data_IF_658151782418
#
_entry.id   IF_658151782418
#
_cell.length_a   1.000
_cell.length_b   1.000
_cell.length_c   1.000
_cell.angle_alpha   90.00
_cell.angle_beta   90.00
_cell.angle_gamma   90.00
#
_symmetry.space_group_name_H-M   'P 1'
#
loop_
_entity.id
_entity.type
_entity.pdbx_description
1 polymer ?
#
# COMPACT_ATOMS: atom_id res chain seq x y z
N UNK A 1 -27.68 6.41 11.05
CA UNK A 1 -27.17 5.40 10.65
C UNK A 1 -25.42 5.91 10.22
N UNK A 2 -24.53 4.80 11.21
CA UNK A 2 -23.07 5.62 10.82
C UNK A 2 -22.43 5.46 9.62
N UNK A 3 -22.05 6.98 9.32
CA UNK A 3 -20.91 6.61 8.01
C UNK A 3 -20.20 5.47 8.16
N UNK A 4 -19.92 5.06 7.02
CA UNK A 4 -18.71 4.23 6.35
C UNK A 4 -17.61 5.02 6.24
N UNK A 5 -16.34 4.27 7.06
CA UNK A 5 -15.33 4.85 6.73
C UNK A 5 -14.77 5.03 5.28
N UNK A 6 -14.18 5.63 4.60
CA UNK A 6 -13.66 5.81 3.38
C UNK A 6 -12.03 5.38 3.77
N UNK A 7 -12.37 4.90 2.41
CA UNK A 7 -10.95 3.87 2.04
C UNK A 7 -10.47 4.93 1.35
N UNK A 8 -8.82 5.71 1.61
CA UNK A 8 -7.74 6.27 1.06
C UNK A 8 -7.37 5.50 -0.53
N UNK A 9 -8.62 6.10 -1.52
CA UNK A 9 -8.06 5.77 -2.97
C UNK A 9 -7.17 5.34 -3.69
N UNK A 10 -5.86 6.07 -3.40
CA UNK A 10 -4.67 6.33 -3.76
C UNK A 10 -4.21 4.25 -3.20
N UNK A 11 -4.85 4.25 -1.96
CA UNK A 11 -3.88 3.21 -1.50
C UNK A 11 -5.03 2.03 -1.64
N UNK A 12 -6.23 1.91 -1.88
CA UNK A 12 -7.24 1.00 -2.32
C UNK A 12 -7.00 0.76 -3.78
N UNK A 13 -5.82 0.38 -4.12
CA UNK A 13 -5.41 -0.81 -5.40
C UNK A 13 -4.81 -1.70 -4.81
N UNK A 14 -5.33 -3.11 -5.62
CA UNK A 14 -4.70 -4.37 -5.32
C UNK A 14 -3.13 -4.01 -5.35
N UNK A 15 -2.22 -3.42 -6.34
CA UNK A 15 -1.29 -3.57 -6.25
C UNK A 15 -0.26 -2.42 -5.86
N UNK A 16 -0.96 -1.41 -5.60
CA UNK A 16 -0.73 0.11 -4.54
C UNK A 16 -0.41 -0.35 -3.34
N UNK A 17 -1.91 -1.08 -2.76
CA UNK A 17 -1.57 -1.92 -1.57
C UNK A 17 -0.34 -2.30 -1.48
N UNK A 18 -0.37 -3.45 -2.06
CA UNK A 18 0.61 -4.49 -1.94
C UNK A 18 2.31 -3.54 -2.00
N UNK A 19 2.36 -2.95 -2.79
CA UNK A 19 3.60 -2.04 -3.14
C UNK A 19 4.06 -1.16 -1.40
N UNK A 20 2.97 -0.23 -1.09
CA UNK A 20 3.10 0.19 0.12
C UNK A 20 3.64 -0.55 0.90
N UNK A 21 2.86 -2.02 1.34
CA UNK A 21 2.93 -2.75 2.17
C UNK A 21 4.67 -3.22 2.16
N UNK A 22 5.02 -3.51 1.36
CA UNK A 22 6.29 -4.16 1.17
C UNK A 22 7.34 -2.71 1.16
N UNK A 23 7.01 -1.76 0.83
CA UNK A 23 8.20 -0.81 1.08
C UNK A 23 8.16 -0.51 2.70
N UNK A 24 7.05 -0.70 3.25
CA UNK A 24 6.83 -0.41 5.02
C UNK A 24 8.02 -1.30 5.74
N UNK A 25 8.01 -2.41 5.32
CA UNK A 25 9.12 -3.44 5.86
C UNK A 25 10.57 -3.47 5.25
N UNK A 26 10.74 -2.13 4.66
CA UNK A 26 12.53 -2.16 4.03
C UNK A 26 12.83 -0.67 4.41
N UNK A 27 14.04 -0.45 4.23
CA UNK A 27 14.35 0.75 4.16
C UNK A 27 14.16 1.58 2.80
N UNK A 28 14.79 0.68 1.90
CA UNK A 28 14.26 0.88 0.03
C UNK A 28 14.62 0.26 -0.24
N UNK A 29 13.91 -0.47 -1.66
CA UNK A 29 13.91 -1.42 -2.89
C UNK A 29 14.02 -0.49 -4.18
N UNK A 30 14.98 -1.80 -4.72
CA UNK A 30 14.65 -1.29 -6.38
C UNK A 30 13.65 -1.91 -7.08
N UNK A 31 13.50 -1.05 -8.63
CA UNK A 31 12.21 -1.61 -9.48
C UNK A 31 12.49 -3.35 -9.64
N UNK A 32 13.80 -4.14 -10.00
CA UNK A 32 13.66 -5.28 -10.34
C UNK A 32 13.11 -6.18 -9.10
N UNK A 33 13.10 -5.85 -7.93
CA UNK A 33 13.01 -6.01 -6.52
C UNK A 33 11.01 -6.39 -6.43
N UNK A 34 10.83 -5.30 -6.53
CA UNK A 34 9.34 -4.66 -6.84
C UNK A 34 8.50 -5.69 -7.67
N UNK A 35 9.17 -5.95 -8.53
CA UNK A 35 8.69 -6.64 -9.86
C UNK A 35 8.84 -8.06 -9.18
N UNK A 36 9.40 -8.70 -8.98
CA UNK A 36 9.62 -10.04 -8.94
C UNK A 36 8.79 -10.27 -7.56
N UNK A 37 8.81 -9.02 -6.61
CA UNK A 37 7.80 -9.88 -5.48
C UNK A 37 6.27 -9.43 -5.73
N UNK A 38 6.27 -9.00 -6.83
CA UNK A 38 4.51 -8.82 -7.00
C UNK A 38 4.79 -9.61 -8.02
N UNK A 39 5.30 -10.00 -9.25
CA UNK A 39 4.80 -10.28 -10.42
C UNK A 39 3.90 -9.62 -11.33
N UNK A 40 4.41 -8.38 -11.28
CA UNK A 40 3.85 -7.58 -12.42
C UNK A 40 4.36 -7.18 -13.22
N UNK A 41 4.09 -6.64 -14.33
CA UNK A 41 4.88 -5.72 -15.85
C UNK A 41 5.48 -4.56 -15.46
N UNK A 42 6.44 -4.46 -16.18
CA UNK A 42 7.14 -3.34 -15.76
C UNK A 42 6.29 -1.92 -16.39
N UNK A 43 5.12 -1.62 -16.86
CA UNK A 43 4.40 -0.92 -17.64
C UNK A 43 3.57 -0.57 -16.50
N UNK A 44 2.97 -1.93 -15.62
CA UNK A 44 1.88 -1.80 -14.39
C UNK A 44 2.62 -1.11 -13.63
N UNK A 45 3.81 -1.58 -13.26
CA UNK A 45 4.37 -1.41 -12.01
C UNK A 45 4.70 0.03 -12.27
N UNK A 46 5.21 0.32 -13.43
CA UNK A 46 6.31 2.11 -13.13
C UNK A 46 4.92 2.86 -13.19
N UNK A 47 3.83 2.29 -14.11
CA UNK A 47 2.29 3.52 -13.40
C UNK A 47 1.92 3.40 -12.51
N UNK A 48 1.89 2.15 -11.51
CA UNK A 48 1.71 2.60 -10.41
C UNK A 48 2.19 3.19 -8.82
N UNK A 49 3.59 2.82 -9.65
CA UNK A 49 4.88 3.82 -8.44
C UNK A 49 4.35 5.41 -8.88
N UNK A 50 4.59 5.71 -10.12
CA UNK A 50 4.16 6.89 -10.10
C UNK A 50 2.84 7.49 -9.53
N UNK A 51 1.96 6.61 -9.26
CA UNK A 51 0.59 7.39 -8.39
C UNK A 51 0.68 7.31 -7.08
N UNK A 52 1.49 6.68 -6.58
CA UNK A 52 2.35 6.61 -5.58
C UNK A 52 3.15 7.64 -5.01
N UNK A 53 3.74 8.02 -6.23
CA UNK A 53 4.65 8.79 -6.04
C UNK A 53 4.19 10.53 -5.86
N UNK A 54 3.34 10.63 -6.94
CA UNK A 54 2.52 11.71 -7.25
C UNK A 54 1.82 11.97 -5.98
N UNK A 55 1.51 11.20 -5.33
CA UNK A 55 0.46 11.22 -3.95
C UNK A 55 1.61 11.77 -2.99
N UNK A 56 3.01 11.91 -2.94
CA UNK A 56 3.69 12.21 -2.04
C UNK A 56 4.02 10.63 -0.79
N UNK A 57 3.53 9.69 -1.33
CA UNK A 57 3.37 8.22 -0.31
C UNK A 57 5.32 7.64 -0.65
N UNK A 58 5.55 7.61 -1.81
CA UNK A 58 7.02 6.93 -2.30
C UNK A 58 7.88 7.89 -2.54
N UNK A 59 9.05 8.15 -2.20
CA UNK A 59 10.23 8.34 -2.95
C UNK A 59 10.72 7.67 -3.90
N UNK A 60 11.51 8.50 -4.53
CA UNK A 60 12.14 7.69 -6.08
C UNK A 60 13.63 8.48 -5.90
N UNK A 61 14.68 7.73 -5.75
CA UNK A 61 15.93 7.95 -6.32
C UNK A 61 16.77 6.76 -7.48
N UNK A 62 16.94 8.12 -8.54
CA UNK A 62 17.84 7.20 -9.51
C UNK A 62 18.95 7.54 -9.24
N UNK A 63 20.23 6.54 -9.54
CA UNK A 63 21.51 6.39 -9.06
C UNK A 63 22.07 5.74 -10.14
N UNK A 64 23.74 5.57 -10.08
CA UNK A 64 24.31 4.73 -10.92
C UNK A 64 25.25 4.10 -9.66
N UNK A 65 25.59 2.53 -9.97
CA UNK A 65 25.71 1.25 -9.30
C UNK A 65 26.75 0.49 -10.10
N UNK A 66 28.14 1.00 -9.99
CA UNK A 66 28.86 0.01 -11.02
C UNK A 66 28.66 0.44 -12.55
N UNK A 67 28.06 1.73 -12.89
CA UNK A 67 27.68 2.14 -14.55
C UNK A 67 26.60 1.81 -14.72
N UNK A 68 26.10 0.79 -13.57
CA UNK A 68 24.21 0.69 -14.09
C UNK A 68 23.69 1.88 -13.49
N UNK A 69 22.12 2.17 -13.93
CA UNK A 69 21.37 2.70 -13.46
C UNK A 69 20.46 1.64 -12.62
N UNK A 70 20.23 2.44 -11.64
CA UNK A 70 19.56 1.90 -10.28
C UNK A 70 18.74 2.94 -9.66
N UNK A 71 16.80 2.51 -9.71
CA UNK A 71 15.90 3.36 -9.23
C UNK A 71 15.46 2.38 -8.07
N UNK A 72 15.32 3.33 -7.15
CA UNK A 72 15.30 3.19 -5.66
C UNK A 72 14.28 3.56 -5.19
N UNK A 73 13.21 2.95 -4.58
CA UNK A 73 11.78 3.51 -3.39
C UNK A 73 11.81 3.50 -2.45
N UNK A 74 11.29 4.17 -1.81
CA UNK A 74 11.17 4.21 -0.38
C UNK A 74 9.69 4.62 -0.05
N UNK A 75 9.53 4.45 0.87
CA UNK A 75 8.38 5.16 1.82
C UNK A 75 8.40 6.21 2.10
N UNK A 76 7.49 7.42 2.28
CA UNK A 76 7.78 8.28 2.54
C UNK A 76 7.04 8.40 4.17
N UNK A 77 7.18 8.87 5.03
CA UNK A 77 6.36 9.52 6.14
C UNK A 77 4.99 9.90 5.80
N UNK A 78 4.59 10.42 5.27
CA UNK A 78 3.52 10.71 4.75
C UNK A 78 2.96 9.38 4.07
N UNK A 79 3.33 8.50 3.38
CA UNK A 79 3.20 7.22 3.06
C UNK A 79 2.78 6.14 3.91
N UNK A 80 3.82 6.28 5.18
CA UNK A 80 3.66 5.59 6.41
C UNK A 80 2.20 5.97 6.90
N UNK A 81 1.76 7.00 7.27
CA UNK A 81 0.89 8.05 7.30
C UNK A 81 -0.30 7.06 7.04
N UNK A 82 -0.44 7.37 5.73
CA UNK A 82 -1.49 7.09 4.76
C UNK A 82 -1.91 5.33 4.79
N UNK A 83 -0.93 4.88 4.79
CA UNK A 83 -0.96 3.35 4.93
C UNK A 83 -1.85 2.93 6.68
N UNK A 84 -1.22 3.72 7.76
CA UNK A 84 -1.57 3.52 9.16
C UNK A 84 -3.08 4.00 8.89
N UNK A 85 -3.60 4.68 8.44
CA UNK A 85 -4.90 5.51 8.20
C UNK A 85 -6.23 4.53 7.30
N UNK A 86 -5.51 4.22 6.50
CA UNK A 86 -5.39 3.14 5.69
C UNK A 86 -6.25 1.75 6.61
N UNK A 87 -5.01 1.09 7.19
CA UNK A 87 -5.45 -0.10 7.74
C UNK A 87 -6.80 -0.09 8.56
N UNK A 88 -6.62 1.56 9.60
CA UNK A 88 -6.95 1.29 10.67
C UNK A 88 -8.81 2.05 10.22
N UNK A 89 -8.89 2.36 9.09
CA UNK A 89 -10.51 2.32 8.40
C UNK A 89 -10.74 1.25 7.69
N UNK A 90 -9.68 0.28 7.09
CA UNK A 90 -10.57 -1.02 6.85
C UNK A 90 -11.00 -1.90 8.44
N UNK A 91 -10.22 -2.10 9.23
CA UNK A 91 -10.05 -2.05 10.64
C UNK A 91 -11.93 -2.07 10.70
N UNK A 92 -12.14 -0.57 10.46
CA UNK A 92 -13.27 -0.32 11.20
C UNK A 92 -14.57 -0.60 10.59
N UNK A 93 -13.88 -0.63 8.75
CA UNK A 93 -14.93 -1.29 8.30
C UNK A 93 -15.54 -2.60 8.56
N UNK A 94 -14.61 -3.57 8.74
CA UNK A 94 -14.88 -5.23 9.06
C UNK A 94 -15.05 -5.32 10.13
N UNK A 95 -14.88 -4.49 11.10
CA UNK A 95 -14.78 -4.64 12.11
C UNK A 95 -16.86 -4.33 12.20
N UNK A 96 -17.13 -3.24 11.93
CA UNK A 96 -18.77 -2.45 11.80
C UNK A 96 -19.57 -4.14 11.01
N UNK A 97 -19.20 -4.46 10.04
CA UNK A 97 -19.52 -5.46 9.48
C UNK A 97 -19.32 -6.66 10.10
N UNK A 98 -18.42 -7.22 10.82
CA UNK A 98 -18.57 -8.28 11.55
C UNK A 98 -19.65 -8.06 12.38
N UNK A 99 -19.57 -7.12 13.66
CA UNK A 99 -20.12 -6.43 14.41
C UNK A 99 -21.14 -6.60 14.27
N UNK A 100 -22.30 -6.28 13.52
CA UNK A 100 -23.60 -6.28 12.90
C UNK A 100 -24.36 -7.22 12.41
N UNK A 101 -23.06 -8.25 11.41
CA UNK A 101 -23.62 -9.35 11.01
C UNK A 101 -23.44 -11.02 11.76
N UNK A 102 -23.25 -10.19 13.25
CA UNK A 102 -22.55 -11.70 13.86
C UNK A 102 -23.09 -11.56 15.07
N UNK A 103 -24.96 -11.53 14.82
CA UNK A 103 -25.24 -11.63 16.59
C UNK A 103 -25.66 -13.27 16.80
N UNK A 104 -25.19 -13.48 16.39
CA UNK A 104 -24.81 -14.38 17.21
C UNK A 104 -24.43 -15.17 17.33
N UNK A 105 -24.04 -15.81 16.97
CA UNK A 105 -23.34 -15.82 17.06
C UNK A 105 -22.86 -16.53 17.75
N UNK A 106 -23.21 -16.69 17.73
CA UNK A 106 -22.81 -17.31 17.74
C UNK A 106 -22.42 -17.20 18.51
N UNK A 107 -22.59 -17.70 18.46
CA UNK A 107 -22.48 -17.90 19.24
C UNK A 107 -22.65 -17.91 20.06
N UNK A 108 -22.76 -18.90 19.68
CA UNK A 108 -22.28 -19.15 20.36
C UNK A 108 -22.46 -19.78 20.40
N UNK A 109 -22.70 -19.62 20.73
CA UNK A 109 -22.69 -19.91 20.68
C UNK A 109 -22.98 -20.44 21.08
#
# INVERSE_FOLDING_TARGET
MPELPELNPVIHGKLRLALLSLLSGVEEAEFTWLRASTGSTDGNLGAQLMKLEEAGYVAVEKKFVHRKPQTLYRMTEAGREALSEYVQALKQLLGGAMSNGQPTVNSGQ
#
